data_IF_837802306210
#
_entry.id   IF_837802306210
#
_cell.length_a   1.000
_cell.length_b   1.000
_cell.length_c   1.000
_cell.angle_alpha   90.00
_cell.angle_beta   90.00
_cell.angle_gamma   90.00
#
_symmetry.space_group_name_H-M   'P 1'
#
loop_
_entity.id
_entity.type
_entity.pdbx_description
1 polymer ?
#
# COMPACT_ATOMS: atom_id res chain seq x y z
N UNK A 1 -25.83 -6.08 -0.52
CA UNK A 1 -25.24 -5.80 0.00
C UNK A 1 -23.52 -5.36 -0.50
N UNK A 2 -23.77 -4.28 -1.36
CA UNK A 2 -22.89 -4.15 -2.53
C UNK A 2 -22.02 -2.89 -2.21
N UNK A 3 -22.33 -1.91 -1.13
CA UNK A 3 -21.33 -0.91 -1.15
C UNK A 3 -20.70 -1.13 0.36
N UNK A 4 -20.86 -1.96 1.43
CA UNK A 4 -20.31 -2.16 2.36
C UNK A 4 -19.03 -2.95 1.62
N UNK A 5 -18.67 -3.70 0.83
CA UNK A 5 -17.90 -4.59 0.01
C UNK A 5 -17.31 -3.59 -1.03
N UNK A 6 -17.54 -2.68 -1.74
CA UNK A 6 -17.03 -1.64 -2.09
C UNK A 6 -16.02 -0.76 -0.99
N UNK A 7 -16.42 -0.32 0.13
CA UNK A 7 -15.71 0.37 0.68
C UNK A 7 -14.39 0.05 1.53
N UNK A 8 -14.90 -1.38 1.46
CA UNK A 8 -13.62 -2.58 2.26
C UNK A 8 -12.65 -2.35 1.27
N UNK A 9 -12.95 -2.64 -0.14
CA UNK A 9 -11.87 -2.91 -1.34
C UNK A 9 -11.27 -1.56 -1.22
N UNK A 10 -11.95 -0.53 -1.47
CA UNK A 10 -11.15 1.17 -1.79
C UNK A 10 -10.42 1.33 -0.87
N UNK A 11 -10.98 0.88 0.77
CA UNK A 11 -9.95 0.57 1.91
C UNK A 11 -8.79 0.51 1.79
N UNK A 12 -8.81 -0.80 1.63
CA UNK A 12 -7.65 -1.76 1.22
C UNK A 12 -6.89 -1.69 0.03
N UNK A 13 -7.09 -0.92 -1.00
CA UNK A 13 -6.33 -0.24 -1.75
C UNK A 13 -6.15 1.43 -2.30
N UNK A 14 -6.76 2.03 -1.37
CA UNK A 14 -6.72 3.26 -1.03
C UNK A 14 -4.74 3.73 -1.17
N UNK A 15 -4.27 3.17 -0.10
CA UNK A 15 -3.12 3.58 -0.09
C UNK A 15 -1.57 3.27 -1.20
N UNK A 16 -2.69 2.72 -1.49
CA UNK A 16 -1.45 1.71 -3.25
C UNK A 16 -1.57 2.40 -4.38
N UNK A 17 -2.98 3.01 -4.76
CA UNK A 17 -3.34 4.66 -5.33
C UNK A 17 -2.87 5.28 -5.27
N UNK A 18 -3.10 6.11 -4.33
CA UNK A 18 -2.20 7.50 -3.30
C UNK A 18 -1.01 7.11 -3.77
N UNK A 19 -0.40 6.11 -3.24
CA UNK A 19 1.03 6.05 -2.86
C UNK A 19 2.07 6.29 -4.57
N UNK A 20 1.19 5.63 -5.93
CA UNK A 20 1.05 5.58 -6.88
C UNK A 20 1.08 7.10 -7.54
N UNK A 21 -0.05 7.29 -7.17
CA UNK A 21 -0.31 8.66 -8.11
C UNK A 21 0.60 9.45 -7.32
N UNK A 22 1.13 9.56 -6.50
CA UNK A 22 2.28 10.93 -4.99
C UNK A 22 3.09 11.11 -6.04
N UNK A 23 3.90 10.15 -6.64
CA UNK A 23 5.59 9.34 -7.66
C UNK A 23 5.03 10.47 -7.98
N UNK A 24 3.99 10.81 -9.34
CA UNK A 24 3.97 11.62 -10.73
C UNK A 24 3.22 12.78 -10.33
N UNK A 25 2.04 12.99 -9.16
CA UNK A 25 1.56 14.10 -9.35
C UNK A 25 1.47 14.56 -7.69
N UNK A 26 2.83 15.33 -7.33
CA UNK A 26 3.08 15.92 -5.95
C UNK A 26 1.95 16.55 -5.27
N UNK A 27 1.29 17.78 -6.02
CA UNK A 27 0.09 18.14 -5.50
C UNK A 27 -1.35 16.91 -4.73
N UNK A 28 -1.77 17.38 -4.14
CA UNK A 28 -2.82 16.69 -3.15
C UNK A 28 -3.88 16.66 -4.14
N UNK A 29 -4.76 17.54 -4.53
CA UNK A 29 -5.64 17.45 -5.59
C UNK A 29 -5.66 16.95 -6.73
N UNK A 30 -4.48 17.01 -7.37
CA UNK A 30 -4.03 16.23 -8.65
C UNK A 30 -4.30 14.99 -8.58
N UNK A 31 -3.20 14.12 -7.15
CA UNK A 31 -3.18 12.75 -6.57
C UNK A 31 -5.08 12.50 -6.21
N UNK A 32 -5.92 13.33 -5.37
CA UNK A 32 -7.17 12.72 -5.30
C UNK A 32 -8.22 12.90 -6.56
N UNK A 33 -8.06 13.80 -8.08
CA UNK A 33 -8.40 13.49 -8.74
C UNK A 33 -8.40 12.32 -9.73
N UNK A 34 -7.03 11.72 -9.37
CA UNK A 34 -6.38 10.23 -9.95
C UNK A 34 -7.31 9.52 -9.43
N UNK A 35 -7.11 9.81 -8.15
CA UNK A 35 -7.31 8.64 -7.16
C UNK A 35 -8.98 8.26 -7.55
N UNK A 36 -10.02 9.15 -7.72
CA UNK A 36 -11.24 9.48 -8.18
C UNK A 36 -11.43 8.48 -9.72
N UNK A 37 -10.24 8.63 -10.51
CA UNK A 37 -10.84 7.97 -11.61
C UNK A 37 -10.21 6.82 -11.67
N UNK A 38 -9.10 6.30 -10.71
CA UNK A 38 -8.88 4.93 -10.93
C UNK A 38 -10.10 4.23 -10.31
N UNK A 39 -11.11 4.59 -9.08
CA UNK A 39 -11.88 4.21 -8.17
C UNK A 39 -12.99 3.95 -9.58
N UNK A 40 -13.53 4.78 -10.32
CA UNK A 40 -14.66 4.85 -11.42
C UNK A 40 -13.76 3.43 -12.37
N UNK A 41 -12.98 3.35 -13.00
CA UNK A 41 -12.01 2.25 -13.41
C UNK A 41 -11.92 1.10 -13.01
N UNK A 42 -12.03 1.22 -11.54
CA UNK A 42 -11.89 -0.40 -10.78
C UNK A 42 -13.51 -0.58 -10.60
N UNK A 43 -14.24 0.31 -10.61
CA UNK A 43 -15.94 -0.11 -10.58
C UNK A 43 -16.19 -0.89 -11.34
N UNK A 44 -16.35 -0.61 -12.92
CA UNK A 44 -16.02 -1.16 -13.68
C UNK A 44 -15.53 -2.54 -14.03
N UNK A 45 -14.43 -2.06 -14.06
CA UNK A 45 -13.40 -3.62 -14.10
C UNK A 45 -13.83 -4.46 -12.90
N UNK A 46 -14.49 -4.45 -12.06
CA UNK A 46 -14.87 -5.53 -11.36
C UNK A 46 -15.96 -6.59 -11.45
N UNK A 47 -16.90 -5.76 -12.28
CA UNK A 47 -18.09 -6.32 -13.15
C UNK A 47 -17.42 -7.54 -13.82
N UNK A 48 -16.17 -7.69 -14.22
CA UNK A 48 -15.54 -8.67 -15.48
C UNK A 48 -14.20 -9.48 -15.00
N UNK A 49 -14.28 -8.84 -13.92
CA UNK A 49 -12.83 -9.22 -12.82
C UNK A 49 -13.14 -11.20 -12.63
N UNK A 50 -12.08 -11.76 -13.64
CA UNK A 50 -11.74 -13.07 -13.37
C UNK A 50 -10.45 -13.85 -12.64
N UNK A 51 -9.52 -12.59 -12.21
CA UNK A 51 -8.48 -12.78 -10.85
C UNK A 51 -8.39 -12.23 -10.33
N UNK A 52 -8.50 -12.07 -9.01
CA UNK A 52 -8.17 -10.81 -8.22
C UNK A 52 -6.83 -10.64 -7.75
N UNK A 53 -5.87 -11.49 -8.22
CA UNK A 53 -4.50 -11.79 -7.74
C UNK A 53 -3.95 -10.57 -8.50
N UNK A 54 -4.07 -10.26 -9.88
CA UNK A 54 -3.48 -9.77 -10.63
C UNK A 54 -4.36 -8.14 -10.43
N UNK A 55 -4.92 -7.50 -9.39
CA UNK A 55 -5.90 -6.29 -9.08
C UNK A 55 -4.61 -5.33 -8.95
N UNK A 56 -3.61 -5.54 -8.00
CA UNK A 56 -3.10 -4.23 -7.11
C UNK A 56 -1.74 -4.32 -8.15
N UNK A 57 -1.48 -4.92 -9.08
CA UNK A 57 -0.10 -5.20 -10.35
C UNK A 57 -1.35 -4.04 -11.62
N UNK A 58 -2.32 -4.03 -11.52
CA UNK A 58 -3.26 -3.78 -12.68
C UNK A 58 -3.87 -2.12 -12.11
N UNK A 59 -3.51 -1.57 -11.01
CA UNK A 59 -4.34 -0.82 -10.33
C UNK A 59 -2.75 0.17 -10.14
N UNK A 60 -1.77 -0.41 -10.37
CA UNK A 60 -0.85 0.45 -10.15
C UNK A 60 -0.51 0.52 -11.96
N UNK A 61 -0.79 0.27 -12.98
CA UNK A 61 -0.66 0.30 -14.19
C UNK A 61 -1.77 1.37 -14.36
N UNK A 62 -3.05 1.50 -14.00
CA UNK A 62 -4.00 2.15 -13.96
C UNK A 62 -3.65 3.50 -13.72
N UNK A 63 -3.41 4.04 -12.81
CA UNK A 63 -3.12 4.79 -11.77
C UNK A 63 -1.78 5.67 -12.47
N UNK A 64 -0.96 5.16 -12.39
CA UNK A 64 0.20 5.65 -13.41
C UNK A 64 -0.43 6.18 -14.94
N UNK A 65 -1.10 5.78 -15.69
CA UNK A 65 -1.52 6.18 -16.70
C UNK A 65 -2.63 7.17 -16.72
N UNK A 66 -3.04 7.33 -15.54
CA UNK A 66 -4.11 8.60 -15.02
C UNK A 66 -3.05 9.66 -14.29
N UNK A 67 -2.17 9.70 -14.13
CA UNK A 67 -1.29 10.52 -13.65
C UNK A 67 -0.23 11.36 -14.74
N UNK A 68 -0.09 10.54 -15.65
CA UNK A 68 0.23 10.67 -17.07
C UNK A 68 -0.13 11.69 -18.16
N UNK A 69 -1.44 11.35 -18.14
CA UNK A 69 -2.77 12.17 -18.48
C UNK A 69 -3.00 13.10 -17.50
N UNK A 70 -3.17 13.09 -16.61
CA UNK A 70 -3.23 14.56 -15.71
C UNK A 70 -2.14 15.61 -15.97
N UNK A 71 -0.89 15.33 -15.68
CA UNK A 71 0.08 15.58 -15.88
C UNK A 71 0.03 16.47 -17.39
N UNK A 72 -0.26 15.67 -18.50
CA UNK A 72 0.16 15.90 -19.75
C UNK A 72 -1.46 17.23 -19.89
N UNK A 73 -2.39 17.45 -19.29
CA UNK A 73 -3.31 17.73 -19.35
C UNK A 73 -3.44 19.65 -18.64
N UNK A 74 -2.02 19.83 -17.71
CA UNK A 74 -1.59 21.20 -17.36
C UNK A 74 -1.03 22.11 -18.67
N UNK A 75 -1.41 23.23 -18.94
CA UNK A 75 -0.88 24.04 -19.35
C UNK A 75 0.86 24.32 -18.87
N UNK A 76 1.68 23.88 -20.35
CA UNK A 76 2.92 23.57 -20.10
C UNK A 76 3.90 25.00 -19.21
N UNK A 77 3.98 24.80 -18.10
CA UNK A 77 5.49 25.35 -17.76
C UNK A 77 6.91 25.09 -17.63
N UNK A 78 6.33 23.54 -17.78
CA UNK A 78 7.63 22.40 -18.08
C UNK A 78 7.50 21.64 -18.71
N UNK A 79 8.48 21.85 -19.31
CA UNK A 79 8.73 20.28 -20.76
C UNK A 79 9.11 19.10 -19.45
N UNK A 80 8.04 18.16 -19.21
CA UNK A 80 8.54 16.85 -19.44
C UNK A 80 8.57 16.23 -20.44
N UNK A 81 10.66 15.81 -20.48
CA UNK A 81 10.57 15.21 -21.07
C UNK A 81 10.23 13.94 -21.22
N UNK A 82 9.69 12.84 -21.95
CA UNK A 82 9.15 11.89 -22.16
C UNK A 82 9.75 10.47 -21.59
N UNK A 83 11.06 11.23 -21.42
CA UNK A 83 12.36 10.03 -20.16
C UNK A 83 12.15 10.17 -19.05
N UNK A 84 11.52 10.77 -18.46
CA UNK A 84 11.23 11.20 -16.91
C UNK A 84 10.23 10.40 -16.11
N UNK A 85 9.25 9.59 -16.99
CA UNK A 85 8.24 8.54 -16.48
C UNK A 85 9.12 7.66 -15.56
N UNK A 86 9.04 7.12 -13.94
CA UNK A 86 10.09 6.78 -13.53
C UNK A 86 10.14 5.16 -13.71
N UNK A 87 11.37 4.03 -13.89
CA UNK A 87 10.67 3.07 -14.73
C UNK A 87 10.70 2.11 -13.79
N UNK A 88 10.23 0.89 -14.21
CA UNK A 88 10.01 -0.14 -13.73
C UNK A 88 10.48 -0.57 -11.69
N UNK A 89 11.76 -0.39 -11.56
CA UNK A 89 11.84 -0.41 -10.02
C UNK A 89 11.13 0.41 -8.87
N UNK A 90 10.04 1.54 -9.23
CA UNK A 90 9.45 1.99 -7.99
C UNK A 90 8.12 1.70 -8.52
N UNK A 91 7.48 1.00 -9.35
CA UNK A 91 6.45 -0.71 -9.64
C UNK A 91 6.83 -1.39 -8.03
N UNK A 92 7.42 -2.32 -8.64
CA UNK A 92 8.17 -3.44 -8.02
C UNK A 92 7.80 -3.23 -6.44
N UNK A 93 9.15 -1.83 -5.69
CA UNK A 93 9.21 -1.18 -4.69
C UNK A 93 7.68 -1.46 -4.26
N UNK A 94 6.34 -0.53 -5.17
CA UNK A 94 5.59 -0.25 -4.31
C UNK A 94 4.11 -1.35 -4.68
N UNK A 95 4.45 -2.74 -5.71
CA UNK A 95 4.10 -4.01 -5.25
C UNK A 95 4.20 -4.94 -4.24
N UNK A 96 5.65 -4.54 -4.26
CA UNK A 96 6.54 -5.86 -2.89
C UNK A 96 5.79 -4.94 -1.21
N UNK A 97 5.84 -3.12 -1.54
CA UNK A 97 5.23 -2.73 -0.46
C UNK A 97 3.70 -3.05 -0.17
N UNK A 98 3.05 -3.18 -0.91
CA UNK A 98 1.41 -3.32 -0.69
C UNK A 98 1.35 -4.90 -0.34
N UNK A 99 2.20 -6.06 -1.21
CA UNK A 99 1.97 -7.28 -0.65
C UNK A 99 2.45 -7.23 1.54
N UNK A 100 3.77 -6.86 1.49
CA UNK A 100 3.64 -6.98 2.49
C UNK A 100 2.82 -5.82 3.73
N UNK A 101 2.19 -5.13 3.12
CA UNK A 101 1.06 -4.09 4.01
C UNK A 101 -0.18 -5.14 4.52
N UNK A 102 -0.41 -6.17 3.23
CA UNK A 102 -1.70 -7.63 3.26
C UNK A 102 -1.25 -8.08 3.97
N UNK A 103 0.15 -8.94 3.56
CA UNK A 103 0.35 -9.85 4.44
C UNK A 103 0.74 -9.31 6.13
N UNK A 104 1.12 -8.28 6.65
CA UNK A 104 1.00 -7.60 7.92
C UNK A 104 -1.05 -7.56 8.42
N UNK A 105 -1.13 -7.41 7.84
CA UNK A 105 -3.25 -7.02 8.09
C UNK A 105 -3.76 -8.82 8.61
N UNK A 106 -2.65 -9.69 7.68
CA UNK A 106 -3.22 -11.27 8.36
C UNK A 106 -2.89 -11.31 9.25
N UNK A 107 -1.57 -11.01 9.66
CA UNK A 107 -1.17 -11.31 11.50
C UNK A 107 -1.94 -11.09 12.46
N UNK A 108 -2.03 -12.04 13.30
CA UNK A 108 -2.84 -11.67 14.72
C UNK A 108 -2.84 -10.06 15.07
N UNK A 109 -3.54 -9.63 15.71
CA UNK A 109 -3.36 -8.41 16.01
C UNK A 109 -2.01 -7.68 16.72
N UNK A 110 -1.55 -8.68 18.25
CA UNK A 110 -0.49 -8.49 19.01
C UNK A 110 0.78 -8.63 18.16
N UNK A 111 0.75 -9.46 17.37
CA UNK A 111 1.99 -9.55 16.11
C UNK A 111 2.20 -8.25 15.22
N UNK A 112 1.18 -7.84 15.14
CA UNK A 112 0.90 -6.37 14.26
C UNK A 112 1.23 -5.39 14.89
N UNK A 113 0.48 -5.55 15.81
CA UNK A 113 1.06 -4.10 17.00
C UNK A 113 3.12 -4.07 17.23
N UNK A 114 3.11 -5.13 17.64
CA UNK A 114 4.54 -5.73 17.90
C UNK A 114 5.08 -5.41 16.89
N UNK A 115 5.19 -5.65 15.68
CA UNK A 115 5.83 -5.06 14.47
C UNK A 115 5.71 -3.44 13.89
N UNK A 116 4.58 -3.26 14.43
CA UNK A 116 4.27 -1.60 14.12
C UNK A 116 5.24 -0.70 15.03
N UNK A 117 5.45 -1.07 16.48
CA UNK A 117 6.26 -0.10 17.62
C UNK A 117 7.90 -0.65 17.44
N UNK A 118 7.93 -1.77 16.85
CA UNK A 118 9.41 -1.81 16.67
C UNK A 118 10.37 -1.09 15.30
N UNK A 119 9.44 -1.45 14.37
CA UNK A 119 10.06 -0.75 12.67
C UNK A 119 9.41 0.01 12.35
N UNK A 120 8.17 0.73 12.31
CA UNK A 120 7.42 1.55 11.96
C UNK A 120 6.70 3.01 13.03
N UNK A 121 7.60 3.03 13.95
CA UNK A 121 7.39 4.12 14.61
C UNK A 121 8.27 5.25 14.67
N UNK A 122 8.17 6.42 14.33
CA UNK A 122 8.93 7.64 13.87
C UNK A 122 9.81 7.65 15.02
N UNK A 123 9.71 7.72 16.51
CA UNK A 123 10.38 7.55 17.57
C UNK A 123 10.98 5.75 17.79
N UNK A 124 12.10 6.02 18.02
CA UNK A 124 12.67 4.13 18.45
C UNK A 124 12.27 3.98 20.09
N UNK A 125 11.33 3.32 20.18
CA UNK A 125 10.89 2.69 21.55
C UNK A 125 11.95 1.36 22.11
N UNK A 126 12.06 1.39 23.39
CA UNK A 126 12.74 0.75 24.22
C UNK A 126 11.86 -0.72 24.06
N UNK A 127 12.70 -1.93 24.02
CA UNK A 127 11.61 -3.15 24.48
C UNK A 127 10.93 -3.04 25.85
N UNK A 128 11.33 -2.19 26.72
CA UNK A 128 10.65 -2.16 27.95
C UNK A 128 9.13 -1.01 27.74
N UNK A 129 9.46 -0.43 26.83
CA UNK A 129 7.79 0.35 26.41
C UNK A 129 7.02 0.19 25.65
N UNK A 130 7.50 -0.93 24.75
CA UNK A 130 6.66 -1.87 23.93
C UNK A 130 6.59 -2.97 24.66
N UNK A 131 6.93 -3.38 25.77
CA UNK A 131 6.45 -4.88 26.50
C UNK A 131 4.53 -3.50 27.42
N UNK A 132 5.28 -2.97 27.97
CA UNK A 132 4.04 -1.75 29.02
C UNK A 132 2.99 -1.70 27.81
N UNK A 133 3.28 -1.15 26.55
CA UNK A 133 1.93 -0.85 25.72
C UNK A 133 1.48 -1.60 24.92
N UNK A 134 1.95 -2.79 25.40
CA UNK A 134 1.29 -4.09 24.63
C UNK A 134 0.80 -4.96 25.76
N UNK A 135 0.60 -4.83 27.04
CA UNK A 135 0.74 -5.42 28.24
C UNK A 135 1.73 -7.10 28.23
N UNK A 136 2.69 -7.02 27.60
CA UNK A 136 3.76 -8.41 27.86
C UNK A 136 4.95 -8.31 28.91
N UNK A 137 5.49 -9.53 29.37
CA UNK A 137 6.56 -9.41 29.71
C UNK A 137 7.88 -8.91 28.47
N UNK A 138 8.84 -7.92 29.01
CA UNK A 138 10.00 -7.85 28.01
C UNK A 138 10.83 -9.38 27.28
N UNK A 139 11.00 -9.71 28.54
CA UNK A 139 11.29 -11.35 27.68
C UNK A 139 10.10 -11.85 26.55
N UNK A 140 9.35 -11.84 26.92
CA UNK A 140 8.54 -12.31 25.70
C UNK A 140 8.57 -11.49 24.91
N UNK A 141 9.17 -10.46 24.26
CA UNK A 141 8.98 -9.66 23.02
C UNK A 141 10.25 -10.31 21.73
N UNK A 142 11.32 -10.77 22.54
CA UNK A 142 12.20 -11.74 21.53
C UNK A 142 11.82 -12.57 20.81
N UNK A 143 11.22 -13.45 21.36
CA UNK A 143 10.12 -15.14 21.23
C UNK A 143 8.96 -14.58 20.21
N UNK A 144 8.36 -13.47 20.61
CA UNK A 144 7.31 -13.02 19.83
C UNK A 144 7.62 -12.67 18.96
N UNK A 145 8.44 -11.71 18.76
CA UNK A 145 9.18 -10.89 17.18
C UNK A 145 9.35 -11.94 16.28
N UNK A 146 10.30 -13.27 16.77
CA UNK A 146 11.02 -13.83 15.89
C UNK A 146 9.86 -14.56 15.23
N UNK A 147 8.45 -15.23 16.25
CA UNK A 147 7.00 -16.08 15.90
C UNK A 147 6.56 -14.90 14.31
N UNK A 148 6.41 -13.74 15.03
CA UNK A 148 6.02 -13.26 13.74
C UNK A 148 6.91 -12.68 12.85
N UNK A 149 7.28 -12.22 12.67
CA UNK A 149 8.61 -12.82 11.54
C UNK A 149 8.44 -13.94 10.07
N UNK A 150 8.61 -15.13 11.08
CA UNK A 150 8.45 -16.37 10.67
C UNK A 150 7.49 -16.46 9.93
N UNK A 151 5.84 -15.80 10.39
CA UNK A 151 4.65 -15.93 9.87
C UNK A 151 4.52 -14.61 9.06
N UNK A 152 5.34 -13.65 9.11
CA UNK A 152 4.99 -13.07 7.75
C UNK A 152 5.78 -13.33 6.65
N UNK A 153 7.01 -13.72 6.67
CA UNK A 153 7.68 -14.63 5.49
C UNK A 153 6.92 -15.75 5.02
N UNK A 154 6.01 -16.47 5.76
CA UNK A 154 5.51 -17.61 5.40
C UNK A 154 4.22 -16.75 4.77
N UNK A 155 3.65 -15.89 4.99
CA UNK A 155 2.59 -15.63 4.15
C UNK A 155 2.61 -14.71 2.79
N UNK A 156 3.85 -14.20 2.69
CA UNK A 156 4.68 -13.26 1.58
C UNK A 156 5.01 -14.68 0.83
N UNK A 157 5.66 -15.66 0.96
CA UNK A 157 6.00 -16.64 0.52
C UNK A 157 4.89 -18.07 -0.24
N UNK A 158 3.43 -17.35 0.53
CA UNK A 158 2.48 -18.34 0.12
C UNK A 158 1.62 -17.61 -0.76
N UNK A 159 1.89 -16.58 -1.55
CA UNK A 159 1.20 -15.98 -2.70
C UNK A 159 2.07 -15.90 -3.98
#
# INVERSE_FOLDING_TARGET
GDEASWAELIRKYQRLIYSTARVLCPEPADTADVFQQVCLELYRRLLHLRDVQSLPKWLIKVTRAKSVDMLRRRPRTTELAEDEIPCDPQIETLERHHELEQALEQLPERSRRLLNHLYFSEEPLSYAEIAQRLGIPVSSIGPTRARSLQKLRRLMQSQ
#
